data_IF_940945621587
#
_entry.id   IF_940945621587
#
_cell.length_a   1.000
_cell.length_b   1.000
_cell.length_c   1.000
_cell.angle_alpha   90.00
_cell.angle_beta   90.00
_cell.angle_gamma   90.00
#
_symmetry.space_group_name_H-M   'P 1'
#
loop_
_entity.id
_entity.type
_entity.pdbx_description
1 polymer ?
#
# COMPACT_ATOMS: atom_id res chain seq x y z
N UNK A 1 11.52 -10.10 5.28
CA UNK A 1 11.53 -8.12 5.26
C UNK A 1 11.09 -8.39 3.54
N UNK A 2 10.40 -7.21 3.33
CA UNK A 2 9.86 -6.24 2.53
C UNK A 2 10.42 -5.45 1.78
N UNK A 3 11.27 -5.80 0.28
CA UNK A 3 12.62 -4.70 -0.27
C UNK A 3 11.50 -3.52 -1.11
N UNK A 4 11.31 -2.24 -1.25
CA UNK A 4 10.98 -0.96 -2.03
C UNK A 4 12.42 -0.85 -2.70
N UNK A 5 12.01 -1.08 -4.00
CA UNK A 5 13.02 -0.31 -5.28
C UNK A 5 12.76 0.99 -5.00
N UNK A 6 14.07 1.78 -5.17
CA UNK A 6 14.07 3.36 -5.37
C UNK A 6 15.21 3.71 -6.23
N UNK A 7 15.08 4.36 -6.99
CA UNK A 7 15.65 5.45 -8.08
C UNK A 7 16.05 6.84 -7.70
N UNK A 8 16.74 7.61 -7.99
CA UNK A 8 17.27 8.83 -7.44
C UNK A 8 18.30 9.30 -8.84
N UNK A 9 18.05 10.35 -9.05
CA UNK A 9 18.94 10.91 -10.23
C UNK A 9 19.40 12.23 -9.29
N UNK A 10 20.77 12.26 -9.19
CA UNK A 10 21.82 13.01 -8.60
C UNK A 10 22.56 13.94 -9.75
N UNK A 11 22.15 15.45 -9.72
CA UNK A 11 23.23 16.44 -10.47
C UNK A 11 24.05 16.94 -10.17
N UNK A 12 25.38 17.45 -10.23
CA UNK A 12 26.11 18.11 -10.16
C UNK A 12 26.65 19.37 -10.91
N UNK A 13 26.04 20.33 -10.55
CA UNK A 13 26.20 21.65 -10.91
C UNK A 13 27.64 22.01 -10.41
N UNK A 14 28.94 22.00 -10.00
CA UNK A 14 30.48 21.91 -9.82
C UNK A 14 31.03 21.56 -11.11
N UNK A 15 32.12 22.05 -11.33
CA UNK A 15 33.15 21.66 -12.03
C UNK A 15 33.94 20.67 -11.46
N UNK A 16 34.20 20.25 -10.14
CA UNK A 16 35.03 19.21 -10.19
C UNK A 16 33.88 17.70 -9.44
N UNK A 17 33.90 16.50 -9.74
CA UNK A 17 33.23 15.72 -9.65
C UNK A 17 33.01 15.42 -8.30
N UNK A 18 31.61 14.67 -7.50
CA UNK A 18 31.39 13.91 -6.12
C UNK A 18 31.67 12.86 -6.13
N UNK A 19 32.28 12.17 -5.16
CA UNK A 19 31.95 10.59 -5.06
C UNK A 19 30.88 10.67 -3.84
N UNK A 20 29.85 9.87 -4.11
CA UNK A 20 28.89 9.81 -2.63
C UNK A 20 29.42 8.12 -2.95
N UNK A 21 30.41 7.97 -1.44
CA UNK A 21 30.25 6.45 -0.84
C UNK A 21 29.48 5.90 -0.03
N UNK A 22 28.13 6.74 0.43
CA UNK A 22 27.10 6.14 0.68
C UNK A 22 26.28 6.98 0.95
N UNK A 23 24.98 5.71 0.40
CA UNK A 23 23.43 6.34 0.61
C UNK A 23 22.74 5.39 1.94
N UNK A 24 22.13 5.98 3.13
CA UNK A 24 21.92 5.52 3.73
C UNK A 24 20.42 6.23 3.52
N UNK A 25 19.35 5.10 4.41
CA UNK A 25 18.15 4.92 5.07
C UNK A 25 17.63 4.78 6.01
N UNK A 26 16.62 5.22 6.61
CA UNK A 26 16.02 5.35 8.30
C UNK A 26 14.27 5.46 7.59
N UNK A 27 13.74 4.13 7.75
CA UNK A 27 12.33 3.53 7.84
C UNK A 27 11.66 3.65 8.53
N UNK A 28 10.75 4.19 9.23
CA UNK A 28 9.04 4.64 10.12
C UNK A 28 8.37 4.27 9.53
N UNK A 29 7.09 3.53 10.37
CA UNK A 29 5.83 3.84 10.27
C UNK A 29 5.11 3.95 11.77
N UNK A 30 3.75 5.40 11.65
CA UNK A 30 4.22 5.84 13.18
C UNK A 30 4.95 6.14 13.82
N UNK A 31 6.07 6.13 13.90
CA UNK A 31 6.86 6.52 14.39
C UNK A 31 7.66 5.35 15.25
N UNK A 32 7.23 4.14 14.77
CA UNK A 32 7.97 2.78 14.67
C UNK A 32 8.73 2.92 13.81
N UNK A 33 9.99 2.24 14.09
CA UNK A 33 10.89 1.91 13.25
C UNK A 33 10.97 0.58 12.49
N UNK A 34 11.00 0.78 11.18
CA UNK A 34 10.42 -0.34 10.35
C UNK A 34 11.87 -0.85 9.65
N UNK A 35 12.92 -0.33 9.55
CA UNK A 35 14.49 -1.01 9.20
C UNK A 35 15.52 0.60 8.79
N UNK A 36 16.07 0.07 8.70
CA UNK A 36 17.67 1.38 8.13
C UNK A 36 18.97 0.22 7.64
N UNK A 37 19.38 0.96 6.68
CA UNK A 37 20.58 0.34 5.92
C UNK A 37 21.23 1.43 5.12
N UNK A 38 22.38 0.72 4.32
CA UNK A 38 22.93 1.75 3.32
C UNK A 38 23.20 0.91 2.16
N UNK A 39 23.80 1.99 1.24
CA UNK A 39 24.35 1.25 -0.02
C UNK A 39 25.99 1.02 0.09
N UNK A 40 26.20 -0.38 -0.51
CA UNK A 40 27.82 -0.37 0.08
C UNK A 40 28.22 0.16 -1.24
N UNK A 41 27.93 1.01 -2.38
CA UNK A 41 27.84 0.91 -3.68
C UNK A 41 28.56 2.41 -4.41
N UNK A 42 29.73 2.92 -4.48
CA UNK A 42 30.21 4.17 -4.58
C UNK A 42 29.57 4.52 -6.06
N UNK A 43 29.05 6.15 -6.11
CA UNK A 43 28.77 6.57 -7.22
C UNK A 43 29.68 7.68 -7.70
N UNK A 44 29.92 8.12 -8.89
CA UNK A 44 30.36 8.98 -8.62
C UNK A 44 29.66 9.99 -9.79
N UNK A 45 29.57 10.90 -9.54
CA UNK A 45 28.92 12.00 -10.39
C UNK A 45 29.50 13.23 -10.85
N UNK A 46 29.33 13.03 -12.62
CA UNK A 46 30.57 13.97 -13.15
C UNK A 46 30.05 15.31 -13.22
N UNK A 47 31.34 16.03 -13.49
CA UNK A 47 31.12 17.84 -13.55
C UNK A 47 29.85 18.06 -14.77
N UNK A 48 28.95 18.64 -14.33
CA UNK A 48 27.93 19.46 -14.96
C UNK A 48 27.25 18.08 -15.31
N UNK A 49 26.96 16.68 -14.64
CA UNK A 49 26.09 15.63 -15.10
C UNK A 49 25.24 15.09 -13.94
N UNK A 50 24.60 14.27 -14.36
CA UNK A 50 23.79 13.41 -14.04
C UNK A 50 24.35 12.19 -13.62
N UNK A 51 23.87 11.34 -12.61
CA UNK A 51 24.22 9.87 -12.40
C UNK A 51 22.53 9.32 -11.61
N UNK A 52 22.64 8.28 -11.85
CA UNK A 52 21.41 7.20 -11.58
C UNK A 52 21.51 6.49 -10.08
N UNK A 53 21.12 7.07 -9.15
CA UNK A 53 21.55 6.28 -7.75
C UNK A 53 20.18 5.05 -7.64
N UNK A 54 20.72 3.92 -7.67
CA UNK A 54 19.54 2.61 -7.11
C UNK A 54 19.34 2.37 -5.81
N UNK A 55 19.14 2.58 -4.79
CA UNK A 55 18.90 1.85 -3.58
C UNK A 55 17.77 1.09 -3.23
N UNK A 56 18.19 0.05 -2.52
CA UNK A 56 16.66 -1.12 -1.81
C UNK A 56 16.46 -1.04 -0.09
N UNK A 57 15.57 -0.21 -0.17
CA UNK A 57 14.98 -0.07 1.38
C UNK A 57 14.62 -1.41 1.83
N UNK A 58 14.69 -2.16 3.06
CA UNK A 58 14.21 -3.20 3.72
C UNK A 58 13.42 -2.81 4.44
N UNK A 59 11.98 -3.21 4.72
CA UNK A 59 11.26 -3.10 5.97
C UNK A 59 11.20 -4.21 6.27
N UNK A 60 11.14 -4.47 7.90
CA UNK A 60 11.46 -5.42 8.68
C UNK A 60 10.07 -6.61 8.95
N UNK A 61 9.80 -7.07 8.70
CA UNK A 61 8.32 -7.78 8.49
C UNK A 61 7.90 -7.71 10.27
N UNK A 62 9.43 -8.63 10.77
CA UNK A 62 9.53 -8.73 12.28
C UNK A 62 8.80 -7.59 13.48
N UNK A 63 8.90 -6.46 12.76
CA UNK A 63 8.26 -4.96 13.19
C UNK A 63 6.48 -4.59 13.14
N UNK A 64 6.20 -5.95 11.97
CA UNK A 64 5.00 -5.26 11.71
C UNK A 64 3.69 -5.42 12.83
N UNK A 65 3.93 -6.57 13.86
CA UNK A 65 3.31 -6.50 14.90
C UNK A 65 3.09 -5.17 15.70
N UNK A 66 4.16 -4.78 16.10
CA UNK A 66 4.46 -3.46 16.65
C UNK A 66 3.84 -2.04 16.03
N UNK A 67 4.07 -2.17 15.06
CA UNK A 67 3.74 -1.44 13.80
C UNK A 67 2.14 -1.58 13.64
N UNK A 68 1.46 -2.36 13.58
CA UNK A 68 0.37 -2.99 13.43
C UNK A 68 -0.81 -2.31 14.79
N UNK A 69 -0.74 -2.30 15.97
CA UNK A 69 -0.95 -2.13 17.19
C UNK A 69 -1.05 -0.43 16.91
N UNK A 70 0.06 0.34 16.56
CA UNK A 70 -0.16 1.75 16.27
C UNK A 70 -1.05 2.30 15.28
N UNK A 71 -1.58 1.03 13.94
CA UNK A 71 -2.54 1.48 13.05
C UNK A 71 -3.54 1.25 13.49
N UNK A 72 -3.93 0.62 14.54
CA UNK A 72 -5.25 0.20 14.85
C UNK A 72 -5.72 1.37 16.00
N UNK A 73 -4.45 2.02 17.03
CA UNK A 73 -4.17 2.72 17.75
C UNK A 73 -5.35 4.40 17.30
N UNK A 74 -6.22 4.44 18.05
CA UNK A 74 -7.15 6.23 17.34
C UNK A 74 -6.48 7.02 18.13
N UNK A 75 -5.69 6.91 19.04
CA UNK A 75 -4.71 7.65 19.46
C UNK A 75 -3.46 8.33 19.30
N UNK A 76 -2.92 7.27 18.55
CA UNK A 76 -1.33 7.75 17.43
C UNK A 76 -1.92 8.63 16.04
N UNK A 77 -2.02 7.85 15.11
CA UNK A 77 -2.81 8.73 14.28
C UNK A 77 -4.16 8.21 13.37
N UNK A 78 -5.17 7.99 14.26
CA UNK A 78 -6.15 7.53 13.62
C UNK A 78 -6.61 6.00 13.64
N UNK A 79 -8.26 5.68 13.62
CA UNK A 79 -8.50 3.91 13.36
C UNK A 79 -8.11 3.50 12.18
N UNK A 80 -7.19 2.53 11.72
CA UNK A 80 -6.47 1.81 10.76
C UNK A 80 -5.86 3.16 9.78
N UNK A 81 -5.21 3.88 10.74
CA UNK A 81 -4.16 4.71 9.92
C UNK A 81 -2.75 4.45 10.03
N UNK A 82 -1.57 4.71 8.81
CA UNK A 82 -0.12 5.11 9.20
C UNK A 82 0.60 6.00 8.29
N UNK A 83 1.19 6.34 8.73
CA UNK A 83 2.17 7.38 8.00
C UNK A 83 3.51 6.15 8.04
N UNK A 84 3.92 6.30 6.64
CA UNK A 84 4.68 5.48 5.94
C UNK A 84 5.87 7.00 6.18
N UNK A 85 7.33 7.21 6.81
CA UNK A 85 8.17 7.74 6.47
C UNK A 85 9.56 7.21 5.87
N UNK A 86 10.35 7.29 5.08
CA UNK A 86 11.82 6.93 4.59
C UNK A 86 12.21 8.08 5.00
N UNK A 87 13.67 8.54 5.09
CA UNK A 87 14.41 9.70 5.20
C UNK A 87 15.74 9.08 4.81
N UNK A 88 16.76 9.51 3.80
CA UNK A 88 17.96 9.20 3.40
C UNK A 88 18.85 10.29 3.98
N UNK A 89 19.55 9.55 3.55
CA UNK A 89 21.41 10.57 3.66
C UNK A 89 22.62 9.91 2.71
N UNK A 90 23.24 10.64 2.02
CA UNK A 90 24.14 10.75 1.60
C UNK A 90 25.75 11.03 2.43
N UNK A 91 26.66 10.14 2.50
CA UNK A 91 28.04 10.44 2.62
C UNK A 91 28.88 10.90 1.01
N UNK A 92 29.16 11.90 1.18
CA UNK A 92 30.21 12.42 0.31
C UNK A 92 31.78 12.68 0.24
N UNK A 93 32.25 11.98 -0.65
CA UNK A 93 33.57 12.16 -0.51
C UNK A 93 33.59 13.52 -1.31
N UNK A 94 34.17 14.99 -0.89
CA UNK A 94 35.09 16.23 -1.60
C UNK A 94 36.07 16.11 -2.16
N UNK A 95 36.27 17.12 -3.26
CA UNK A 95 37.91 17.11 -3.42
C UNK A 95 39.07 16.75 -2.86
N UNK A 96 39.15 17.47 -1.58
CA UNK A 96 39.83 17.87 -0.81
C UNK A 96 39.92 16.33 -0.03
N UNK A 97 39.20 15.08 -0.31
CA UNK A 97 39.44 14.40 0.74
C UNK A 97 38.44 14.31 2.14
N UNK A 98 37.87 15.47 1.94
CA UNK A 98 36.76 15.29 3.37
C UNK A 98 35.37 14.55 3.24
N UNK A 99 35.05 14.18 4.23
CA UNK A 99 34.21 13.17 3.71
C UNK A 99 32.85 13.90 4.46
N UNK A 100 31.54 14.39 3.94
CA UNK A 100 30.36 15.09 4.46
C UNK A 100 28.82 14.36 4.55
N UNK A 101 28.37 13.86 5.61
CA UNK A 101 27.19 13.74 5.77
C UNK A 101 26.58 14.68 5.29
N UNK A 102 24.86 14.15 4.36
CA UNK A 102 24.35 15.48 3.76
C UNK A 102 23.39 14.73 4.12
N UNK A 103 21.76 15.23 4.41
CA UNK A 103 20.54 15.09 4.92
C UNK A 103 20.21 15.11 3.27
N UNK A 104 19.26 14.13 2.84
CA UNK A 104 18.81 14.45 1.73
C UNK A 104 17.16 14.56 1.97
N UNK A 105 16.50 15.54 2.74
CA UNK A 105 15.17 16.50 2.97
C UNK A 105 14.41 15.94 2.03
N UNK A 106 14.69 16.65 0.95
CA UNK A 106 13.86 16.85 -0.25
C UNK A 106 13.69 15.49 -0.89
N UNK A 107 14.19 14.01 -0.65
CA UNK A 107 13.83 12.73 -1.14
C UNK A 107 13.42 12.03 -0.27
N UNK A 108 12.85 12.67 0.89
CA UNK A 108 12.08 12.18 2.49
C UNK A 108 10.61 11.68 1.38
N UNK A 109 10.36 10.50 1.39
CA UNK A 109 9.25 9.73 0.98
C UNK A 109 8.07 9.70 2.36
N UNK A 110 7.15 10.37 2.31
CA UNK A 110 5.86 10.42 3.52
C UNK A 110 4.82 9.50 2.33
N UNK A 111 3.76 8.69 2.98
CA UNK A 111 2.81 7.96 2.68
C UNK A 111 1.67 7.78 4.02
N UNK A 112 0.45 8.18 3.60
CA UNK A 112 -0.40 8.03 4.86
C UNK A 112 -1.24 7.02 3.94
N UNK A 113 -1.30 5.63 4.51
CA UNK A 113 -2.16 3.99 4.01
C UNK A 113 -3.01 4.31 5.27
N UNK A 114 -4.57 3.82 4.66
CA UNK A 114 -5.37 4.05 5.37
C UNK A 114 -6.05 2.59 4.95
N UNK A 115 -6.62 2.09 5.63
CA UNK A 115 -7.46 1.15 5.71
C UNK A 115 -8.77 0.60 6.34
N UNK A 116 -9.52 -0.19 5.26
CA UNK A 116 -11.10 -0.14 6.19
C UNK A 116 -11.26 -1.79 6.19
N UNK A 117 -10.81 -2.67 7.68
CA UNK A 117 -11.76 -4.37 7.27
C UNK A 117 -12.31 -4.23 8.29
N UNK A 118 -12.63 -3.84 9.13
CA UNK A 118 -13.75 -4.04 9.78
C UNK A 118 -15.05 -3.46 9.34
N UNK A 119 -15.65 -3.02 8.10
CA UNK A 119 -16.66 -2.01 8.10
C UNK A 119 -17.42 -1.46 8.69
N UNK A 120 -16.24 -0.39 9.72
CA UNK A 120 -16.98 0.41 10.97
C UNK A 120 -17.10 1.73 10.31
N UNK A 121 -17.87 1.58 9.04
CA UNK A 121 -17.72 2.23 8.35
C UNK A 121 -18.18 4.01 8.95
N UNK A 122 -17.72 4.85 8.66
CA UNK A 122 -18.32 6.26 9.22
C UNK A 122 -19.44 7.08 9.67
N UNK A 123 -20.02 6.12 10.74
CA UNK A 123 -20.86 6.35 10.85
C UNK A 123 -21.01 7.87 11.52
N UNK A 124 -21.15 8.85 10.67
CA UNK A 124 -21.33 10.01 10.95
C UNK A 124 -22.77 10.21 11.08
N UNK A 125 -23.33 9.72 12.57
CA UNK A 125 -24.00 9.69 12.96
C UNK A 125 -24.76 11.64 13.74
N UNK A 126 -25.26 12.20 13.06
CA UNK A 126 -25.61 12.93 12.78
C UNK A 126 -27.07 12.92 13.50
N UNK A 127 -27.12 12.26 15.34
CA UNK A 127 -28.01 11.87 15.95
C UNK A 127 -28.75 13.88 15.54
N UNK A 128 -29.35 14.02 15.07
CA UNK A 128 -30.66 14.96 15.03
C UNK A 128 -31.67 13.77 15.54
N UNK A 129 -32.08 13.59 16.85
CA UNK A 129 -33.75 13.28 17.70
C UNK A 129 -34.65 14.00 16.71
N UNK A 130 -35.19 13.48 16.09
CA UNK A 130 -36.28 14.55 15.57
C UNK A 130 -37.94 13.42 15.44
N UNK A 131 -38.57 13.86 16.93
CA UNK A 131 -39.73 13.59 16.66
C UNK A 131 -40.61 13.01 15.59
N UNK A 132 -41.83 12.17 15.99
CA UNK A 132 -42.38 11.81 14.61
C UNK A 132 -43.18 12.43 13.64
N UNK A 133 -43.49 11.66 12.22
CA UNK A 133 -44.59 11.80 11.97
C UNK A 133 -45.23 10.83 10.48
N UNK A 134 -45.99 10.21 10.69
CA UNK A 134 -46.42 8.71 9.71
C UNK A 134 -46.79 9.52 8.41
N UNK A 135 -46.20 9.25 7.54
CA UNK A 135 -46.70 9.71 6.05
C UNK A 135 -46.68 8.37 5.09
N UNK A 136 -48.22 8.05 4.90
CA UNK A 136 -48.29 6.98 3.83
C UNK A 136 -47.75 7.29 2.23
N UNK A 137 -47.47 6.22 1.42
CA UNK A 137 -48.01 6.14 0.22
C UNK A 137 -46.70 5.95 -0.95
N UNK A 138 -46.83 5.15 -1.65
CA UNK A 138 -46.02 4.86 -2.86
C UNK A 138 -44.97 3.78 -2.82
N UNK A 139 -46.13 2.47 -3.66
CA UNK A 139 -45.44 1.69 -4.48
C UNK A 139 -44.71 2.28 -5.88
N UNK A 140 -43.61 1.95 -6.23
CA UNK A 140 -43.35 1.58 -7.85
C UNK A 140 -42.71 0.63 -8.21
N UNK A 141 -43.18 -0.15 -8.55
CA UNK A 141 -42.98 -1.50 -8.80
C UNK A 141 -42.56 -0.70 -10.62
N UNK A 142 -41.53 -1.27 -11.14
CA UNK A 142 -40.98 -1.76 -12.48
C UNK A 142 -40.35 -2.32 -12.78
N UNK A 143 -40.50 -4.08 -12.78
CA UNK A 143 -40.56 -4.84 -13.65
C UNK A 143 -40.74 -4.75 -15.16
N UNK A 144 -40.77 -4.52 -16.53
CA UNK A 144 -41.15 -4.75 -17.62
C UNK A 144 -40.59 -4.13 -19.07
N UNK A 145 -39.88 -5.03 -19.41
CA UNK A 145 -40.22 -5.32 -21.22
C UNK A 145 -39.01 -7.01 -21.88
N UNK A 146 -39.14 -7.96 -21.51
CA UNK A 146 -40.07 -8.75 -22.66
C UNK A 146 -38.90 -8.89 -23.75
N UNK A 147 -38.69 -10.23 -23.73
CA UNK A 147 -38.93 -10.52 -24.96
C UNK A 147 -39.28 -12.47 -24.53
N UNK A 148 -40.23 -13.11 -25.40
CA UNK A 148 -41.20 -13.98 -25.51
C UNK A 148 -40.68 -15.13 -26.57
N UNK A 149 -39.96 -15.72 -26.55
CA UNK A 149 -40.35 -17.07 -27.38
C UNK A 149 -40.58 -18.45 -26.39
N UNK A 150 -41.99 -18.58 -26.67
CA UNK A 150 -43.30 -19.70 -26.78
C UNK A 150 -42.29 -20.75 -27.60
N UNK A 151 -42.75 -22.43 -27.21
CA UNK A 151 -42.76 -23.49 -27.36
C UNK A 151 -42.57 -24.97 -26.86
N UNK A 152 -43.68 -25.84 -26.40
CA UNK A 152 -43.84 -26.81 -26.46
C UNK A 152 -43.43 -27.94 -24.73
N UNK A 153 -44.84 -27.77 -24.40
CA UNK A 153 -45.57 -29.16 -23.38
C UNK A 153 -45.21 -30.24 -23.60
N UNK A 154 -44.81 -30.75 -23.27
CA UNK A 154 -44.53 -32.19 -22.99
C UNK A 154 -44.10 -33.42 -22.18
N UNK A 155 -44.74 -33.61 -21.21
CA UNK A 155 -45.04 -34.12 -20.31
C UNK A 155 -44.29 -35.48 -20.12
N UNK A 156 -43.75 -36.18 -19.06
CA UNK A 156 -44.32 -37.69 -18.28
C UNK A 156 -43.16 -38.20 -17.71
N UNK A 157 -43.73 -38.64 -16.00
CA UNK A 157 -43.41 -39.57 -15.24
C UNK A 157 -42.19 -40.42 -15.21
N UNK A 158 -41.15 -41.06 -14.62
CA UNK A 158 -41.61 -41.65 -13.24
C UNK A 158 -40.36 -41.74 -12.43
N UNK A 159 -40.11 -41.55 -10.82
CA UNK A 159 -39.79 -42.59 -9.83
C UNK A 159 -39.12 -43.98 -10.58
N UNK A 160 -38.39 -44.31 -9.35
CA UNK A 160 -37.78 -46.37 -9.14
C UNK A 160 -36.36 -45.85 -10.53
N UNK A 161 -35.07 -46.86 -9.96
CA UNK A 161 -34.66 -47.25 -8.48
C UNK A 161 -33.60 -48.00 -9.10
N UNK A 162 -32.49 -48.45 -7.88
CA UNK A 162 -31.52 -49.18 -8.01
C UNK A 162 -31.11 -49.94 -8.92
N UNK A 163 -29.68 -49.36 -9.15
CA UNK A 163 -28.94 -50.75 -10.06
C UNK A 163 -27.61 -50.66 -9.77
N UNK A 164 -26.67 -51.04 -8.49
CA UNK A 164 -25.42 -51.39 -8.60
C UNK A 164 -24.70 -51.94 -9.82
N UNK A 165 -23.29 -51.85 -9.51
CA UNK A 165 -22.33 -52.40 -9.97
C UNK A 165 -21.27 -52.27 -10.94
N UNK A 166 -20.06 -52.12 -10.58
CA UNK A 166 -19.02 -52.58 -11.54
C UNK A 166 -18.00 -51.61 -12.87
N UNK A 167 -17.03 -51.36 -12.10
CA UNK A 167 -15.88 -51.66 -12.43
C UNK A 167 -15.04 -50.97 -13.58
N UNK A 168 -14.05 -50.63 -13.31
CA UNK A 168 -12.44 -50.49 -13.91
C UNK A 168 -12.28 -49.48 -14.50
N UNK A 169 -10.85 -48.75 -14.41
CA UNK A 169 -9.96 -48.19 -14.97
C UNK A 169 -9.33 -49.34 -15.79
N UNK A 170 -8.41 -48.68 -17.02
CA UNK A 170 -7.47 -48.41 -16.67
C UNK A 170 -7.33 -47.08 -18.02
#
# INVERSE_FOLDING_TARGET
ETPIEMEFDAYNPNLEPYVVTEIGYDVTMNGVAMGSGSTEVEYVIPSYGSETIELTAALSNERLDEWWVTHLDESVNGHQVSDLRIEFYAVVELPGGEELTVPLDALTYEETVETDIFDEGLHQGNGTSADGTSGDGGSTDSEGSTDSDDSGDGGTTTDDGSGDDDGLLP
#
